data_IF_394029204703
#
_entry.id   IF_394029204703
#
_cell.length_a   1.000
_cell.length_b   1.000
_cell.length_c   1.000
_cell.angle_alpha   90.00
_cell.angle_beta   90.00
_cell.angle_gamma   90.00
#
_symmetry.space_group_name_H-M   'P 1'
#
loop_
_entity.id
_entity.type
_entity.pdbx_description
1 polymer ?
#
# COMPACT_ATOMS: atom_id res chain seq x y z
N UNK A 1 -29.74 8.64 7.05
CA UNK A 1 -28.48 8.63 8.31
C UNK A 1 -27.03 8.98 7.20
N UNK A 2 -26.67 9.81 8.18
CA UNK A 2 -24.92 10.35 7.73
C UNK A 2 -23.61 9.40 7.85
N UNK A 3 -23.40 8.87 6.88
CA UNK A 3 -22.56 7.77 7.08
C UNK A 3 -21.32 8.89 7.35
N UNK A 4 -20.51 8.78 8.72
CA UNK A 4 -19.30 9.37 9.24
C UNK A 4 -18.10 8.01 9.34
N UNK A 5 -17.74 7.18 8.77
CA UNK A 5 -17.26 6.11 9.04
C UNK A 5 -16.28 5.49 8.04
N UNK A 6 -14.79 6.30 7.94
CA UNK A 6 -13.49 5.99 7.42
C UNK A 6 -12.46 7.21 7.72
N UNK A 7 -12.87 8.80 8.24
CA UNK A 7 -11.65 9.69 8.45
C UNK A 7 -11.21 8.91 9.64
N UNK A 8 -11.40 8.19 10.48
CA UNK A 8 -10.59 8.33 11.91
C UNK A 8 -9.25 6.94 11.57
N UNK A 9 -9.54 5.97 10.13
CA UNK A 9 -8.20 4.96 10.24
C UNK A 9 -7.24 5.28 10.11
N UNK A 10 -7.09 6.45 8.76
CA UNK A 10 -6.33 7.01 8.28
C UNK A 10 -5.57 8.16 9.37
N UNK A 11 -6.18 8.60 10.24
CA UNK A 11 -6.14 9.50 11.09
C UNK A 11 -4.80 8.75 11.96
N UNK A 12 -5.37 7.65 12.71
CA UNK A 12 -4.37 6.73 13.41
C UNK A 12 -3.36 6.19 13.05
N UNK A 13 -3.21 5.79 11.27
CA UNK A 13 -1.79 5.15 10.80
C UNK A 13 -0.88 6.49 10.98
N UNK A 14 -1.44 8.09 10.36
CA UNK A 14 -0.50 9.21 10.62
C UNK A 14 0.08 9.03 11.85
N UNK A 15 -1.08 8.81 12.90
CA UNK A 15 -0.20 9.24 14.49
C UNK A 15 0.60 7.96 14.79
N UNK A 16 0.32 7.19 14.15
CA UNK A 16 1.03 6.02 14.49
C UNK A 16 2.36 6.23 14.00
N UNK A 17 2.69 6.35 12.42
CA UNK A 17 4.05 6.87 12.07
C UNK A 17 4.55 7.81 12.47
N UNK A 18 4.12 8.87 12.89
CA UNK A 18 4.39 10.29 13.57
C UNK A 18 5.55 10.13 15.26
N UNK A 19 4.68 8.89 15.91
CA UNK A 19 4.83 8.48 17.07
C UNK A 19 6.20 7.62 17.04
N UNK A 20 6.42 6.51 15.74
CA UNK A 20 7.45 6.05 15.72
C UNK A 20 8.91 6.70 15.20
N UNK A 21 8.65 8.00 14.06
CA UNK A 21 9.46 9.14 13.49
C UNK A 21 9.98 9.55 15.54
N UNK A 22 9.09 10.28 16.21
CA UNK A 22 9.52 10.82 17.67
C UNK A 22 10.47 9.76 18.29
N UNK A 23 9.95 8.55 18.33
CA UNK A 23 10.49 7.50 19.25
C UNK A 23 12.36 7.61 18.60
N UNK A 24 12.48 7.39 17.38
CA UNK A 24 13.78 7.21 16.77
C UNK A 24 14.18 8.41 17.04
N UNK A 25 13.84 9.45 16.77
CA UNK A 25 14.29 10.91 17.08
C UNK A 25 14.61 10.94 18.38
N UNK A 26 14.18 10.45 19.88
CA UNK A 26 14.66 10.14 21.12
C UNK A 26 15.52 9.16 21.15
N UNK A 27 16.34 8.92 20.05
CA UNK A 27 17.47 7.91 19.82
C UNK A 27 17.03 6.10 20.78
N UNK A 28 15.19 6.14 21.09
CA UNK A 28 14.93 5.00 21.35
C UNK A 28 14.73 4.23 20.49
N UNK A 29 16.08 3.00 20.57
CA UNK A 29 15.90 1.89 19.23
C UNK A 29 14.56 0.76 19.49
N UNK A 30 13.86 1.34 18.67
CA UNK A 30 12.61 0.54 18.53
C UNK A 30 12.80 -1.02 18.21
N UNK A 31 14.07 -1.84 17.85
CA UNK A 31 14.02 -3.01 17.54
C UNK A 31 14.68 -3.56 18.63
N UNK A 32 15.11 -2.71 19.41
CA UNK A 32 15.38 -3.28 21.14
C UNK A 32 14.28 -3.46 21.66
N UNK A 33 13.25 -2.53 21.75
CA UNK A 33 12.10 -2.89 22.13
C UNK A 33 11.13 -3.97 21.81
N UNK A 34 10.90 -4.09 20.79
CA UNK A 34 10.35 -5.16 19.95
C UNK A 34 11.18 -6.38 20.02
N UNK A 35 12.51 -6.48 20.00
CA UNK A 35 13.03 -7.84 20.45
C UNK A 35 12.80 -8.11 21.99
N UNK A 36 12.18 -7.70 22.55
CA UNK A 36 12.30 -7.79 24.45
C UNK A 36 11.23 -8.91 24.20
N UNK A 37 11.88 -10.04 25.40
CA UNK A 37 10.83 -11.43 25.42
C UNK A 37 8.85 -11.12 25.75
N UNK A 38 9.13 -10.60 26.47
CA UNK A 38 7.61 -9.64 26.63
C UNK A 38 7.01 -9.29 25.30
N UNK A 39 7.54 -8.40 24.84
CA UNK A 39 6.89 -7.35 23.34
C UNK A 39 6.72 -8.12 22.17
N UNK A 40 7.88 -9.04 21.81
CA UNK A 40 7.97 -10.03 20.92
C UNK A 40 6.63 -11.03 21.26
N UNK A 41 7.01 -11.90 22.20
CA UNK A 41 5.64 -13.13 22.22
C UNK A 41 4.12 -12.42 22.00
N UNK A 42 3.65 -11.00 22.15
CA UNK A 42 2.53 -10.34 22.11
C UNK A 42 2.46 -9.99 20.92
N UNK A 43 3.50 -9.58 20.07
CA UNK A 43 3.35 -9.06 18.74
C UNK A 43 3.02 -10.14 18.24
N UNK A 44 3.79 -11.27 18.14
CA UNK A 44 4.10 -12.61 17.49
C UNK A 44 1.99 -13.26 17.78
N UNK A 45 1.80 -13.04 18.69
CA UNK A 45 0.65 -13.41 18.97
C UNK A 45 -0.49 -12.66 18.18
N UNK A 46 -0.47 -11.15 18.55
CA UNK A 46 -1.49 -10.81 17.48
C UNK A 46 -0.97 -10.45 15.90
N UNK A 47 0.21 -10.48 15.47
CA UNK A 47 0.50 -10.91 14.20
C UNK A 47 -0.04 -11.99 13.29
N UNK A 48 0.44 -13.30 14.02
CA UNK A 48 -0.28 -14.33 14.05
C UNK A 48 -2.05 -14.37 13.56
N UNK A 49 -2.55 -13.82 15.07
CA UNK A 49 -4.11 -13.61 14.13
C UNK A 49 -4.32 -12.64 12.86
N UNK A 50 -3.44 -11.35 12.63
CA UNK A 50 -3.66 -10.81 11.56
C UNK A 50 -3.16 -11.26 10.23
N UNK A 51 -1.94 -12.69 10.52
CA UNK A 51 -1.98 -13.13 9.06
C UNK A 51 -2.39 -14.05 8.87
N UNK A 52 -3.38 -14.88 9.71
CA UNK A 52 -4.25 -15.88 9.39
C UNK A 52 -5.30 -14.87 8.86
N UNK A 53 -6.06 -13.62 10.07
CA UNK A 53 -7.15 -12.87 9.05
C UNK A 53 -6.68 -12.63 7.40
N UNK A 54 -5.74 -11.81 7.68
CA UNK A 54 -5.50 -11.75 5.96
C UNK A 54 -5.19 -12.75 5.13
N UNK A 55 -4.98 -14.03 5.41
CA UNK A 55 -5.06 -15.14 4.36
C UNK A 55 -6.32 -15.91 4.29
N UNK A 56 -7.14 -15.85 5.16
CA UNK A 56 -8.39 -16.72 5.03
C UNK A 56 -9.49 -15.80 4.95
N UNK A 57 -9.55 -14.15 5.28
CA UNK A 57 -10.80 -13.93 4.76
C UNK A 57 -10.42 -12.08 3.89
N UNK A 58 -9.26 -11.87 3.81
CA UNK A 58 -8.35 -10.73 3.11
C UNK A 58 -8.30 -10.62 1.72
N UNK A 59 -7.08 -11.95 1.70
CA UNK A 59 -6.67 -11.99 0.43
C UNK A 59 -7.05 -12.63 -0.64
N UNK A 60 -8.51 -13.14 -0.44
CA UNK A 60 -9.40 -13.20 -1.92
C UNK A 60 -10.39 -12.17 -2.21
N UNK A 61 -10.64 -11.24 -1.71
CA UNK A 61 -11.78 -10.15 -2.42
C UNK A 61 -10.34 -9.34 -2.59
N UNK A 62 -9.32 -8.97 -2.06
CA UNK A 62 -8.46 -8.15 -2.03
C UNK A 62 -7.40 -8.23 -3.80
N UNK A 63 -7.24 -9.87 -4.09
CA UNK A 63 -6.37 -10.19 -5.19
C UNK A 63 -7.47 -10.08 -6.00
N UNK A 64 -8.83 -10.00 -6.20
CA UNK A 64 -9.68 -9.90 -6.90
C UNK A 64 -9.66 -8.68 -7.56
N UNK A 65 -9.71 -7.48 -6.47
CA UNK A 65 -10.23 -6.10 -6.58
C UNK A 65 -9.23 -5.78 -7.09
N UNK A 66 -7.41 -6.22 -7.01
CA UNK A 66 -6.05 -6.01 -7.63
C UNK A 66 -5.98 -6.63 -8.95
N UNK A 67 -6.67 -8.01 -9.12
CA UNK A 67 -6.78 -8.59 -10.53
C UNK A 67 -7.45 -7.35 -11.50
N UNK A 68 -9.02 -7.55 -10.93
CA UNK A 68 -10.04 -6.82 -12.20
C UNK A 68 -9.77 -5.20 -12.57
N UNK A 69 -9.59 -4.32 -11.35
CA UNK A 69 -9.67 -3.17 -11.17
C UNK A 69 -8.25 -2.44 -11.48
N UNK A 70 -7.12 -3.02 -10.43
CA UNK A 70 -5.97 -2.23 -10.61
C UNK A 70 -5.42 -2.75 -12.11
N UNK A 71 -5.00 -4.08 -12.19
CA UNK A 71 -4.47 -4.84 -13.28
C UNK A 71 -5.51 -4.43 -14.36
N UNK A 72 -6.49 -4.96 -14.62
CA UNK A 72 -7.53 -4.60 -15.68
C UNK A 72 -7.94 -3.93 -16.36
N UNK A 73 -8.37 -3.06 -15.20
CA UNK A 73 -8.68 -1.86 -15.44
C UNK A 73 -8.03 -0.42 -15.76
N UNK A 74 -7.09 -0.14 -14.59
CA UNK A 74 -5.91 0.58 -14.54
C UNK A 74 -5.14 0.17 -15.48
N UNK A 75 -3.89 -0.56 -15.25
CA UNK A 75 -3.16 -0.83 -16.07
C UNK A 75 -3.10 -1.04 -17.56
N UNK A 76 -3.69 -1.66 -17.99
CA UNK A 76 -3.68 -2.16 -18.84
C UNK A 76 -4.21 -1.17 -19.93
N UNK A 77 -5.28 -0.16 -19.79
CA UNK A 77 -5.85 0.82 -20.24
C UNK A 77 -4.44 1.81 -20.22
N UNK A 78 -3.75 2.04 -18.65
CA UNK A 78 -2.72 2.97 -19.21
C UNK A 78 -1.18 2.30 -19.52
N UNK A 79 -1.15 1.11 -19.96
CA UNK A 79 0.33 0.50 -21.21
C UNK A 79 -0.62 0.96 -22.35
N UNK A 80 -1.63 0.68 -22.61
CA UNK A 80 -1.98 0.53 -24.08
C UNK A 80 -2.27 2.19 -24.28
N UNK A 81 -2.07 3.48 -23.29
CA UNK A 81 -2.02 4.99 -24.31
C UNK A 81 -0.41 5.06 -23.93
N UNK A 82 0.64 4.53 -23.07
CA UNK A 82 1.88 4.83 -23.20
C UNK A 82 2.51 4.10 -24.79
N UNK A 83 1.90 2.64 -24.87
CA UNK A 83 1.96 2.37 -26.31
C UNK A 83 1.89 3.15 -27.43
N UNK A 84 0.77 3.45 -27.86
CA UNK A 84 0.28 4.57 -28.36
C UNK A 84 0.66 6.28 -28.66
N UNK A 85 1.51 6.37 -27.56
CA UNK A 85 2.36 7.90 -27.38
C UNK A 85 3.70 7.48 -27.80
N UNK A 86 4.16 5.76 -27.91
CA UNK A 86 5.40 5.76 -28.44
C UNK A 86 5.60 5.44 -30.02
N UNK A 87 4.23 4.92 -30.28
CA UNK A 87 4.06 4.43 -31.93
C UNK A 87 3.84 5.93 -32.54
N UNK A 88 3.97 7.15 -32.12
CA UNK A 88 3.13 8.31 -32.50
C UNK A 88 4.75 9.16 -32.75
N UNK A 89 6.00 9.06 -32.79
CA UNK A 89 6.77 9.32 -33.42
C UNK A 89 8.14 9.35 -33.41
N UNK A 90 8.97 9.00 -35.23
CA UNK A 90 9.35 10.17 -35.94
C UNK A 90 8.94 9.99 -37.35
N UNK A 91 7.77 9.72 -37.57
CA UNK A 91 7.03 9.99 -38.96
C UNK A 91 6.84 10.86 -39.04
N UNK A 92 6.96 11.81 -38.52
CA UNK A 92 6.30 13.26 -38.53
C UNK A 92 7.83 14.17 -39.23
N UNK A 93 8.42 13.65 -39.37
CA UNK A 93 9.56 14.63 -40.02
C UNK A 93 9.54 14.71 -41.32
N UNK A 94 9.12 16.63 -41.32
CA UNK A 94 9.28 17.56 -42.08
C UNK A 94 9.09 17.10 -43.84
N UNK A 95 8.16 17.36 -44.56
CA UNK A 95 8.85 17.64 -45.72
C UNK A 95 9.69 17.87 -46.51
N UNK A 96 10.41 17.75 -47.20
CA UNK A 96 11.96 18.25 -47.36
C UNK A 96 11.76 19.36 -48.22
N UNK A 97 11.96 20.33 -47.89
CA UNK A 97 12.18 21.48 -48.89
C UNK A 97 13.48 21.57 -49.89
#
# INVERSE_FOLDING_TARGET
MKNYKNRGFIKIIIILVIILIVLGYLGLNVKSILNSPTVSSNLNYVWNAVVWLWKTILVVPITFIWNKVMVGFFWNNFAGLIDKVQAVEPSQTLPKL
#
